data_IF_793361961826
#
_entry.id   IF_793361961826
#
_cell.length_a   1.000
_cell.length_b   1.000
_cell.length_c   1.000
_cell.angle_alpha   90.00
_cell.angle_beta   90.00
_cell.angle_gamma   90.00
#
_symmetry.space_group_name_H-M   'P 1'
#
loop_
_entity.id
_entity.type
_entity.pdbx_description
1 polymer ?
#
# COMPACT_ATOMS: atom_id res chain seq x y z
N UNK A 1 4.69 -2.01 -8.31
CA UNK A 1 4.02 -0.82 -7.64
C UNK A 1 3.93 0.04 -8.34
N UNK A 2 2.33 0.63 -8.08
CA UNK A 2 1.75 2.00 -8.19
C UNK A 2 2.35 2.98 -7.59
N UNK A 3 3.25 3.93 -8.60
CA UNK A 3 3.89 4.86 -7.77
C UNK A 3 2.85 5.89 -7.36
N UNK A 4 1.35 6.45 -8.21
CA UNK A 4 0.59 7.03 -7.47
C UNK A 4 -0.36 6.99 -6.49
N UNK A 5 -0.18 5.74 -5.94
CA UNK A 5 -1.15 5.19 -4.89
C UNK A 5 0.04 5.80 -3.45
N UNK A 6 1.34 5.32 -3.46
CA UNK A 6 2.41 5.68 -2.71
C UNK A 6 2.60 7.29 -2.41
N UNK A 7 2.20 8.03 -3.64
CA UNK A 7 1.92 9.23 -3.14
C UNK A 7 0.94 9.75 -2.67
N UNK A 8 -0.59 9.34 -2.47
CA UNK A 8 -1.37 9.31 -2.09
C UNK A 8 -1.45 8.73 -0.55
N UNK A 9 -0.73 7.97 -0.44
CA UNK A 9 -0.81 7.46 1.21
C UNK A 9 0.21 8.46 1.84
N UNK A 10 1.48 9.01 0.65
CA UNK A 10 2.45 10.06 1.46
C UNK A 10 1.85 11.27 1.74
N UNK A 11 0.23 11.47 1.85
CA UNK A 11 -0.17 12.58 1.91
C UNK A 11 -1.29 11.98 3.17
N UNK A 12 -1.38 11.07 3.32
CA UNK A 12 -2.36 10.38 4.22
C UNK A 12 -3.76 10.13 3.73
N UNK A 13 -3.69 9.86 2.52
CA UNK A 13 -4.79 9.07 1.92
C UNK A 13 -4.82 7.57 1.90
N UNK A 14 -6.33 7.20 2.48
CA UNK A 14 -6.21 5.45 2.83
C UNK A 14 -6.61 4.93 1.14
N UNK A 15 -5.60 3.89 1.33
CA UNK A 15 -5.54 3.39 0.01
C UNK A 15 -6.44 2.19 -0.06
N UNK A 16 -7.72 2.22 -1.08
CA UNK A 16 -8.83 1.11 -1.35
C UNK A 16 -8.36 1.02 -2.84
N UNK A 17 -7.45 -0.30 -3.40
CA UNK A 17 -6.73 -0.14 -4.44
C UNK A 17 -7.25 -2.01 -4.90
N UNK A 18 -6.54 -2.48 -6.40
CA UNK A 18 -7.07 -3.42 -6.78
C UNK A 18 -5.73 -4.54 -6.36
N UNK A 19 -5.92 -5.25 -6.50
CA UNK A 19 -4.89 -6.17 -6.35
C UNK A 19 -3.30 -5.72 -7.48
N UNK A 20 -3.69 -5.13 -8.66
CA UNK A 20 -2.88 -4.86 -10.04
C UNK A 20 -1.59 -4.05 -9.52
N UNK A 21 -1.96 -3.10 -8.32
CA UNK A 21 -1.11 -2.43 -8.07
C UNK A 21 0.34 -2.75 -6.98
N UNK A 22 -0.17 -4.06 -7.07
CA UNK A 22 1.27 -4.71 -6.75
C UNK A 22 1.66 -4.50 -4.91
N UNK A 23 0.67 -4.08 -3.86
CA UNK A 23 0.81 -3.77 -2.45
C UNK A 23 0.51 -5.34 -1.96
N UNK A 24 1.13 -5.28 -0.77
CA UNK A 24 0.60 -6.37 0.22
C UNK A 24 -0.40 -6.48 0.73
N UNK A 25 -0.94 -7.49 1.25
CA UNK A 25 -2.37 -7.62 2.17
C UNK A 25 -1.98 -6.67 3.65
N UNK A 26 -1.04 -6.66 4.84
CA UNK A 26 -0.74 -5.63 5.22
C UNK A 26 -1.05 -4.19 4.92
N UNK A 27 -0.54 -3.68 3.85
CA UNK A 27 -0.36 -2.40 3.41
C UNK A 27 -1.26 -1.39 3.20
N UNK A 28 -2.32 -1.93 2.45
CA UNK A 28 -3.36 -1.46 1.81
C UNK A 28 -5.19 -2.42 1.84
N UNK A 29 -5.81 -1.90 1.41
CA UNK A 29 -7.17 -2.55 1.56
C UNK A 29 -7.30 -2.69 0.41
N UNK A 30 -7.38 -4.02 -0.14
CA UNK A 30 -7.59 -4.61 -1.63
C UNK A 30 -8.83 -4.74 -1.50
N UNK A 31 -9.46 -4.08 -2.91
CA UNK A 31 -10.79 -4.57 -3.43
C UNK A 31 -10.45 -6.13 -3.90
N UNK A 32 -11.81 -6.58 -3.30
CA UNK A 32 -12.60 -8.09 -3.71
C UNK A 32 -12.55 -8.53 -5.08
N UNK A 33 -13.08 -7.89 -6.28
CA UNK A 33 -13.29 -7.40 -7.55
C UNK A 33 -12.87 -5.92 -7.98
N UNK A 34 -13.19 -5.71 -9.35
CA UNK A 34 -13.51 -4.51 -9.84
C UNK A 34 -14.56 -4.25 -10.62
N UNK A 35 -15.87 -4.77 -10.05
CA UNK A 35 -17.14 -4.68 -10.53
C UNK A 35 -17.46 -3.57 -9.71
N UNK A 36 -18.65 -2.91 -10.45
CA UNK A 36 -18.85 -1.29 -10.06
C UNK A 36 -19.85 -1.61 -8.83
N UNK A 37 -20.25 -2.60 -8.42
CA UNK A 37 -20.94 -3.11 -7.56
C UNK A 37 -20.12 -3.21 -6.31
N UNK A 38 -18.94 -4.45 -6.27
CA UNK A 38 -17.97 -3.80 -5.32
C UNK A 38 -17.05 -2.67 -4.58
N UNK A 39 -17.07 -2.10 -5.93
CA UNK A 39 -16.42 -0.33 -5.62
C UNK A 39 -17.43 0.33 -5.12
N UNK A 40 -18.88 0.29 -5.33
CA UNK A 40 -19.74 0.88 -4.66
C UNK A 40 -20.10 0.46 -3.26
N UNK A 41 -20.01 -0.54 -3.03
CA UNK A 41 -20.07 -1.33 -1.61
C UNK A 41 -19.19 -0.97 -0.80
N UNK A 42 -17.90 -1.23 -1.07
CA UNK A 42 -16.65 -0.97 -0.45
C UNK A 42 -16.85 0.73 -0.04
N UNK A 43 -16.74 1.71 -1.00
CA UNK A 43 -17.03 3.23 -1.02
C UNK A 43 -17.63 3.22 0.31
N UNK A 44 -19.03 2.97 0.47
CA UNK A 44 -19.94 3.06 0.83
C UNK A 44 -19.84 2.66 2.52
N UNK A 45 -18.85 1.53 2.92
CA UNK A 45 -18.69 0.73 3.71
C UNK A 45 -17.42 1.77 4.61
N UNK A 46 -16.84 2.10 3.72
CA UNK A 46 -15.85 3.04 4.33
C UNK A 46 -16.36 4.94 4.48
N UNK A 47 -17.20 5.05 3.89
CA UNK A 47 -17.61 6.46 3.78
C UNK A 47 -18.88 6.30 5.33
N UNK A 48 -18.62 5.35 6.05
CA UNK A 48 -19.73 4.70 6.90
C UNK A 48 -18.56 5.35 8.62
N UNK A 49 -16.83 4.98 8.66
CA UNK A 49 -15.94 4.63 9.35
C UNK A 49 -15.63 6.17 9.99
N UNK A 50 -15.84 6.08 11.61
CA UNK A 50 -15.46 7.20 12.37
C UNK A 50 -14.21 8.14 11.84
N UNK A 51 -14.79 9.57 12.70
CA UNK A 51 -13.13 10.03 11.99
C UNK A 51 -12.02 9.87 12.99
N UNK A 52 -12.44 8.51 14.21
CA UNK A 52 -10.78 8.80 14.64
C UNK A 52 -10.57 7.08 13.87
N UNK A 53 -11.46 6.37 13.06
CA UNK A 53 -10.51 5.47 12.20
C UNK A 53 -9.98 5.83 11.11
N UNK A 54 -10.34 6.85 10.49
CA UNK A 54 -10.15 7.45 9.45
C UNK A 54 -8.62 7.93 9.63
N UNK A 55 -8.19 8.94 11.38
CA UNK A 55 -6.96 9.56 11.43
C UNK A 55 -6.01 8.35 12.12
N UNK A 56 -6.60 7.43 12.29
CA UNK A 56 -5.90 6.11 12.80
C UNK A 56 -4.67 5.85 11.17
N UNK A 57 -6.26 5.37 10.38
CA UNK A 57 -5.55 4.64 8.93
C UNK A 57 -4.99 5.38 8.24
N UNK A 58 -5.12 7.13 8.24
CA UNK A 58 -4.32 8.33 7.53
C UNK A 58 -3.04 7.82 8.32
N UNK A 59 -2.73 7.93 9.75
CA UNK A 59 -1.42 7.98 9.73
C UNK A 59 -0.92 6.64 9.91
N UNK A 60 -1.21 5.32 9.37
CA UNK A 60 -0.69 4.40 9.06
C UNK A 60 -0.44 4.20 7.62
N UNK A 61 -1.27 4.59 6.95
CA UNK A 61 -0.77 4.96 5.32
C UNK A 61 0.46 5.89 5.53
N UNK A 62 0.75 6.98 6.33
CA UNK A 62 2.18 7.51 5.98
C UNK A 62 2.91 7.01 6.48
N UNK A 63 3.11 6.31 7.51
CA UNK A 63 4.16 5.19 8.26
C UNK A 63 4.41 4.36 7.26
N UNK A 64 3.36 3.25 7.08
CA UNK A 64 3.30 3.00 6.00
C UNK A 64 4.54 3.02 4.33
N UNK A 65 4.51 4.21 3.85
CA UNK A 65 5.06 4.64 2.82
C UNK A 65 6.78 5.13 3.62
N UNK A 66 6.36 5.61 4.89
CA UNK A 66 7.71 6.39 5.25
C UNK A 66 8.89 4.92 5.75
N UNK A 67 7.80 4.20 6.48
CA UNK A 67 9.10 2.58 6.58
C UNK A 67 9.47 1.97 5.26
N UNK A 68 8.56 1.98 4.41
CA UNK A 68 8.91 0.93 3.57
C UNK A 68 9.63 0.85 2.15
N UNK A 69 9.02 2.62 1.81
CA UNK A 69 9.05 2.80 0.34
C UNK A 69 9.88 3.86 0.20
N UNK A 70 11.09 3.84 0.87
CA UNK A 70 12.18 5.30 0.50
C UNK A 70 13.08 4.86 -0.56
N UNK A 71 14.14 5.79 -1.39
CA UNK A 71 15.04 5.34 -2.32
C UNK A 71 15.65 4.39 -1.53
N UNK A 72 16.25 4.68 -0.29
CA UNK A 72 17.37 3.85 0.34
C UNK A 72 16.81 2.24 0.41
N UNK A 73 15.31 1.59 0.68
CA UNK A 73 14.78 0.85 1.01
C UNK A 73 14.89 -0.11 -0.49
N UNK A 74 14.47 0.65 -1.72
CA UNK A 74 14.47 0.08 -2.72
C UNK A 74 16.40 -0.33 -3.48
N UNK A 75 16.95 0.50 -2.82
CA UNK A 75 18.56 0.36 -3.25
C UNK A 75 19.02 -0.68 -2.04
N UNK A 76 18.83 -0.62 -0.66
CA UNK A 76 19.18 -1.97 -0.15
C UNK A 76 18.20 -3.20 -0.34
N UNK A 77 17.17 -3.45 -0.42
CA UNK A 77 16.70 -4.59 -1.33
C UNK A 77 16.99 -4.99 -2.78
N UNK A 78 17.16 -4.22 -3.64
CA UNK A 78 17.80 -4.79 -5.28
C UNK A 78 19.55 -4.92 -4.32
N UNK A 79 20.22 -4.32 -3.93
CA UNK A 79 21.48 -4.85 -2.91
C UNK A 79 21.72 -6.55 -2.58
N UNK A 80 21.05 -6.52 -1.73
CA UNK A 80 20.51 -8.00 -0.96
C UNK A 80 20.14 -8.63 -1.60
N UNK A 81 18.94 -8.63 -2.96
CA UNK A 81 19.04 -9.30 -3.70
C UNK A 81 19.87 -9.84 -5.31
N UNK A 82 20.51 -8.84 -5.47
CA UNK A 82 21.80 -9.08 -6.12
C UNK A 82 22.65 -9.88 -5.34
N UNK A 83 22.99 -9.75 -4.48
CA UNK A 83 24.27 -10.58 -3.33
C UNK A 83 23.60 -12.02 -3.40
N UNK A 84 22.84 -11.77 -3.21
CA UNK A 84 22.41 -13.48 -2.80
C UNK A 84 22.45 -14.44 -4.58
N UNK A 85 22.14 -13.70 -5.07
CA UNK A 85 22.50 -14.17 -6.64
C UNK A 85 23.42 -14.50 -6.75
N UNK A 86 24.50 -13.49 -7.43
CA UNK A 86 25.97 -14.15 -7.04
C UNK A 86 26.73 -14.89 -5.90
N UNK A 87 26.00 -14.98 -4.92
CA UNK A 87 26.56 -16.31 -3.90
C UNK A 87 25.65 -17.27 -3.80
N UNK A 88 24.57 -17.58 -4.76
CA UNK A 88 23.72 -19.00 -4.99
C UNK A 88 22.83 -19.00 -3.81
N UNK A 89 22.43 -18.50 -2.77
CA UNK A 89 21.60 -18.09 -1.64
C UNK A 89 20.22 -17.98 -1.93
N UNK A 90 19.89 -17.86 -3.07
CA UNK A 90 18.30 -17.57 -3.64
C UNK A 90 17.44 -18.51 -4.35
#
# INVERSE_FOLDING_TARGET
>A
MSGSVLTAMSAGVIPIVSRACGFGDAEVFHLQDCSIRCIQYTLTSFAKKTLEWVKKESLRAVETVHSGYTPSHFSQSFHTAMQGLLEGTL
#
